data_IF_766281849049
#
_entry.id   IF_766281849049
#
_cell.length_a   1.000
_cell.length_b   1.000
_cell.length_c   1.000
_cell.angle_alpha   90.00
_cell.angle_beta   90.00
_cell.angle_gamma   90.00
#
_symmetry.space_group_name_H-M   'P 1'
#
loop_
_entity.id
_entity.type
_entity.pdbx_description
1 polymer ?
#
# COMPACT_ATOMS: atom_id res chain seq x y z
N UNK A 1 10.73 -15.19 -9.55
CA UNK A 1 11.01 -14.61 -8.73
C UNK A 1 9.34 -15.09 -7.48
N UNK A 2 9.47 -14.67 -6.24
CA UNK A 2 9.01 -14.95 -5.16
C UNK A 2 8.67 -13.85 -4.38
N UNK A 3 7.10 -13.45 -4.44
CA UNK A 3 6.48 -12.50 -3.16
C UNK A 3 6.20 -12.99 -2.02
N UNK A 4 6.88 -12.90 -0.79
CA UNK A 4 6.52 -12.64 0.27
C UNK A 4 5.47 -11.50 0.97
N UNK A 5 4.25 -11.36 1.43
CA UNK A 5 3.62 -10.60 1.26
C UNK A 5 2.08 -11.11 2.40
N UNK A 6 1.56 -9.97 2.54
CA UNK A 6 -0.09 -10.00 2.81
C UNK A 6 -0.56 -9.36 2.33
N UNK A 7 -1.99 -9.58 2.60
CA UNK A 7 -3.50 -8.38 2.05
C UNK A 7 -3.36 -6.80 2.92
N UNK A 8 -2.41 -5.95 2.69
CA UNK A 8 -2.73 -4.63 3.23
C UNK A 8 -1.76 -3.87 2.18
N UNK A 9 -2.01 -2.46 2.08
CA UNK A 9 -1.68 -1.44 1.47
C UNK A 9 -0.54 -1.24 0.92
N UNK A 10 0.24 -1.83 1.76
CA UNK A 10 1.86 -2.40 1.19
C UNK A 10 2.06 -3.46 0.21
N UNK A 11 1.86 -4.49 1.01
CA UNK A 11 1.72 -5.67 -0.08
C UNK A 11 1.32 -5.96 -1.01
N UNK A 12 -0.10 -4.87 -1.54
CA UNK A 12 -1.10 -5.01 -2.70
C UNK A 12 0.06 -3.33 -3.45
N UNK A 13 0.77 -3.11 -3.01
CA UNK A 13 1.34 -2.26 -3.93
C UNK A 13 2.41 -3.17 -4.84
N UNK A 14 3.04 -3.79 -4.55
CA UNK A 14 3.88 -4.86 -4.94
C UNK A 14 2.71 -6.39 -5.62
N UNK A 15 1.71 -6.58 -5.42
CA UNK A 15 1.12 -7.46 -6.31
C UNK A 15 0.38 -6.61 -7.44
N UNK A 16 -0.36 -5.28 -7.19
CA UNK A 16 -0.64 -4.77 -8.34
C UNK A 16 0.43 -4.65 -9.47
N UNK A 17 1.18 -4.13 -8.84
CA UNK A 17 2.70 -3.52 -9.94
C UNK A 17 3.21 -4.88 -10.26
N UNK A 18 3.06 -6.44 -10.04
CA UNK A 18 3.10 -7.99 -10.99
C UNK A 18 2.22 -7.72 -12.04
N UNK A 19 0.77 -7.53 -11.32
CA UNK A 19 -0.41 -7.78 -12.84
C UNK A 19 -0.25 -6.47 -13.54
N UNK A 20 -0.01 -5.34 -13.49
CA UNK A 20 0.08 -4.33 -14.69
C UNK A 20 1.52 -4.53 -15.15
N UNK A 21 2.19 -4.99 -14.82
CA UNK A 21 3.58 -5.35 -15.39
C UNK A 21 2.97 -6.28 -16.74
N UNK A 22 2.32 -7.17 -16.38
CA UNK A 22 1.85 -8.72 -17.25
C UNK A 22 1.57 -8.11 -18.48
N UNK A 23 -0.07 -7.00 -17.75
CA UNK A 23 -1.17 -6.36 -18.47
C UNK A 23 -0.57 -5.25 -19.35
N UNK A 24 0.99 -4.93 -18.77
CA UNK A 24 1.80 -4.18 -19.99
C UNK A 24 2.16 -5.52 -21.47
N UNK A 25 2.61 -6.21 -20.95
CA UNK A 25 3.20 -7.43 -21.85
C UNK A 25 4.22 -7.97 -21.02
N UNK A 26 5.27 -7.45 -19.95
CA UNK A 26 6.07 -8.02 -19.32
C UNK A 26 6.10 -9.38 -19.26
N UNK A 27 7.59 -10.11 -19.60
CA UNK A 27 7.34 -11.69 -19.22
C UNK A 27 8.46 -11.55 -18.00
N UNK A 28 7.57 -11.68 -16.83
CA UNK A 28 7.62 -11.70 -15.49
C UNK A 28 8.49 -13.34 -15.02
N UNK A 29 8.25 -14.38 -15.99
CA UNK A 29 8.75 -15.92 -15.90
C UNK A 29 7.80 -16.36 -14.43
N UNK A 30 8.11 -17.69 -14.31
CA UNK A 30 7.76 -17.65 -12.81
C UNK A 30 7.60 -16.94 -11.56
N UNK A 31 6.29 -16.34 -11.22
CA UNK A 31 6.45 -15.56 -10.30
C UNK A 31 5.32 -16.37 -9.29
N UNK A 32 5.68 -16.40 -8.11
CA UNK A 32 5.20 -17.55 -6.94
C UNK A 32 4.65 -16.17 -5.89
N UNK A 33 3.81 -16.81 -4.82
CA UNK A 33 3.23 -15.96 -3.63
C UNK A 33 3.32 -16.82 -2.82
N UNK A 34 3.68 -16.40 -1.65
CA UNK A 34 4.28 -16.66 -0.46
C UNK A 34 2.98 -15.91 0.58
N UNK A 35 2.04 -16.58 1.19
CA UNK A 35 1.63 -15.52 2.37
C UNK A 35 2.00 -16.26 3.91
N UNK A 36 1.85 -14.65 4.18
CA UNK A 36 2.45 -14.41 5.57
C UNK A 36 1.74 -13.70 6.55
N UNK A 37 1.40 -14.94 7.15
CA UNK A 37 0.32 -14.90 8.44
C UNK A 37 0.70 -13.85 9.50
N UNK A 38 0.14 -12.68 9.18
CA UNK A 38 1.06 -11.47 10.48
C UNK A 38 0.73 -11.35 11.88
N UNK A 39 -0.75 -12.00 12.12
CA UNK A 39 -1.29 -12.50 13.07
C UNK A 39 -0.67 -13.72 13.93
N UNK A 40 0.01 -14.77 13.28
CA UNK A 40 0.88 -15.69 13.80
C UNK A 40 2.02 -15.22 14.22
N UNK A 41 2.17 -13.99 14.03
CA UNK A 41 4.00 -12.97 13.36
C UNK A 41 5.04 -13.83 12.91
N UNK A 42 4.82 -14.83 11.27
CA UNK A 42 5.65 -15.43 10.54
C UNK A 42 6.61 -14.65 10.19
N UNK A 43 6.32 -12.98 10.10
CA UNK A 43 7.40 -11.79 9.74
C UNK A 43 8.12 -12.22 10.84
N UNK A 44 8.36 -12.52 12.09
CA UNK A 44 9.34 -12.55 12.74
C UNK A 44 10.25 -13.70 13.06
N UNK A 45 9.96 -15.17 11.96
CA UNK A 45 10.60 -16.52 11.75
C UNK A 45 11.69 -16.16 11.35
N UNK A 46 12.81 -17.29 11.83
CA UNK A 46 14.10 -17.15 11.02
C UNK A 46 14.36 -16.55 9.92
N UNK A 47 13.92 -17.54 8.82
CA UNK A 47 13.46 -17.84 7.53
C UNK A 47 13.20 -16.44 7.26
N UNK A 48 12.18 -15.49 7.60
CA UNK A 48 11.42 -14.28 7.34
C UNK A 48 12.89 -13.68 7.54
N UNK A 49 13.31 -13.56 8.54
CA UNK A 49 14.48 -12.47 8.93
C UNK A 49 15.71 -12.50 8.21
N UNK A 50 16.00 -13.61 7.51
CA UNK A 50 17.43 -13.83 6.48
C UNK A 50 16.98 -13.03 5.13
N UNK A 51 15.37 -12.47 4.65
CA UNK A 51 15.18 -11.82 3.43
C UNK A 51 15.03 -10.59 4.05
N UNK A 52 14.07 -10.27 5.26
CA UNK A 52 14.18 -8.62 5.69
C UNK A 52 14.40 -9.13 7.08
N UNK A 53 15.56 -7.88 7.94
CA UNK A 53 15.54 -7.54 9.07
C UNK A 53 14.63 -6.69 9.89
N UNK A 54 13.77 -6.13 9.11
CA UNK A 54 12.82 -4.89 9.39
C UNK A 54 11.64 -5.97 9.96
N UNK A 55 11.67 -6.90 9.94
CA UNK A 55 10.47 -7.87 10.18
C UNK A 55 9.23 -7.89 9.40
N UNK A 56 9.25 -6.88 8.07
CA UNK A 56 7.92 -6.34 7.13
C UNK A 56 7.60 -6.94 5.96
N UNK A 57 6.40 -7.18 5.12
CA UNK A 57 5.88 -7.34 4.45
C UNK A 57 5.93 -6.35 3.32
N UNK A 58 6.10 -5.80 2.47
CA UNK A 58 6.47 -7.23 1.11
C UNK A 58 7.94 -7.27 1.33
N UNK A 59 8.60 -8.58 0.38
CA UNK A 59 9.73 -8.94 0.40
C UNK A 59 9.43 -9.72 -1.24
N UNK A 60 10.12 -8.97 -2.15
CA UNK A 60 10.47 -9.98 -3.37
C UNK A 60 11.94 -10.30 -3.27
N UNK A 61 11.56 -11.68 -3.40
CA UNK A 61 13.11 -12.16 -4.06
C UNK A 61 13.12 -13.32 -5.39
N UNK A 62 14.18 -12.33 -5.73
CA UNK A 62 14.73 -12.87 -7.25
C UNK A 62 16.10 -12.94 -7.28
N UNK A 63 16.00 -14.43 -7.66
CA UNK A 63 17.25 -15.26 -7.70
C UNK A 63 17.83 -15.11 -6.00
N UNK A 64 19.18 -14.71 -6.09
CA UNK A 64 20.00 -14.62 -5.08
C UNK A 64 19.33 -13.29 -4.35
N UNK A 65 19.25 -12.49 -4.77
CA UNK A 65 18.43 -11.02 -4.25
C UNK A 65 17.05 -11.34 -3.57
N UNK A 66 17.23 -10.61 -2.37
CA UNK A 66 16.15 -10.11 -1.13
C UNK A 66 16.08 -8.50 -1.60
N UNK A 67 14.76 -8.03 -1.80
CA UNK A 67 14.75 -6.92 -1.88
C UNK A 67 13.16 -6.42 -0.86
N UNK A 68 13.35 -5.90 0.25
CA UNK A 68 12.64 -4.79 1.10
C UNK A 68 12.10 -3.80 0.49
N UNK A 69 11.14 -2.76 1.33
CA UNK A 69 10.69 -1.75 1.03
C UNK A 69 9.40 -1.95 -0.18
N UNK A 70 8.57 -1.45 -0.17
CA UNK A 70 7.30 -1.74 -1.10
C UNK A 70 7.32 -0.77 -2.05
N UNK A 71 8.16 0.54 -2.00
CA UNK A 71 8.74 1.13 -2.74
C UNK A 71 9.40 1.08 -3.82
N UNK A 72 10.54 0.39 -2.88
CA UNK A 72 11.68 -0.09 -3.84
C UNK A 72 11.58 -1.13 -4.58
N UNK A 73 10.54 -2.19 -3.98
CA UNK A 73 10.24 -3.07 -5.27
C UNK A 73 9.50 -2.84 -5.90
N UNK A 74 8.85 -1.53 -5.86
CA UNK A 74 8.24 -1.41 -7.46
C UNK A 74 8.82 -0.82 -8.06
N UNK A 75 10.32 0.14 -7.89
CA UNK A 75 11.29 0.62 -8.77
C UNK A 75 11.82 -0.06 -9.34
N UNK A 76 12.33 -1.62 -8.73
CA UNK A 76 13.41 -2.14 -8.89
C UNK A 76 12.58 -3.37 -9.95
N UNK A 77 11.21 -3.44 -9.72
CA UNK A 77 10.20 -4.33 -11.19
C UNK A 77 10.09 -2.97 -12.44
N UNK A 78 10.13 -2.01 -12.17
CA UNK A 78 10.28 -1.23 -12.94
C UNK A 78 11.36 -0.66 -13.80
N UNK A 79 12.56 -0.95 -13.08
CA UNK A 79 13.64 -0.91 -13.79
C UNK A 79 14.50 -1.89 -14.88
N UNK A 80 13.81 -3.34 -14.03
CA UNK A 80 13.94 -4.52 -14.47
C UNK A 80 13.19 -4.51 -15.76
N UNK A 81 11.90 -4.31 -15.80
CA UNK A 81 10.69 -4.75 -16.82
C UNK A 81 10.36 -3.28 -17.52
N UNK A 82 11.09 -2.44 -18.74
CA UNK A 82 10.62 -1.37 -18.60
C UNK A 82 9.37 -1.16 -19.65
N UNK A 83 8.65 -0.13 -18.97
CA UNK A 83 7.65 0.02 -19.43
C UNK A 83 7.02 1.34 -18.83
N UNK A 84 5.72 1.62 -19.46
CA UNK A 84 4.67 3.01 -19.16
C UNK A 84 4.96 3.58 -17.27
N UNK A 85 5.15 2.13 -16.70
CA UNK A 85 4.88 2.32 -15.91
C UNK A 85 5.97 2.99 -14.76
N UNK A 86 7.37 3.06 -15.25
CA UNK A 86 8.44 3.42 -15.13
C UNK A 86 9.06 3.62 -16.46
N UNK A 87 9.27 4.56 -17.27
CA UNK A 87 9.77 5.14 -18.42
C UNK A 87 11.62 4.80 -18.07
N UNK A 88 12.29 4.46 -18.99
CA UNK A 88 13.70 4.84 -18.40
C UNK A 88 14.15 5.71 -18.98
N UNK A 89 13.67 6.72 -19.13
CA UNK A 89 14.22 8.64 -19.87
C UNK A 89 14.08 9.00 -18.79
N UNK A 90 14.64 10.62 -18.44
CA UNK A 90 13.75 11.70 -17.68
C UNK A 90 12.63 11.99 -17.31
N UNK A 91 11.77 11.35 -17.86
CA UNK A 91 10.55 11.26 -16.84
C UNK A 91 10.33 10.52 -15.67
N UNK A 92 11.50 9.69 -15.50
CA UNK A 92 11.19 9.06 -14.46
C UNK A 92 11.17 9.99 -13.13
N UNK A 93 11.74 11.17 -13.34
CA UNK A 93 11.75 11.57 -12.31
C UNK A 93 10.65 13.11 -11.81
N UNK A 94 10.09 12.75 -12.96
CA UNK A 94 8.62 13.11 -12.93
C UNK A 94 8.07 12.34 -11.67
N UNK A 95 8.27 11.29 -11.91
CA UNK A 95 7.49 9.67 -11.34
C UNK A 95 7.95 9.59 -9.49
N UNK A 96 9.60 9.21 -9.81
CA UNK A 96 10.13 8.71 -8.18
C UNK A 96 9.76 9.75 -7.21
N UNK A 97 9.80 11.55 -7.27
CA UNK A 97 9.31 12.31 -6.15
C UNK A 97 8.11 11.56 -5.77
N UNK A 98 7.10 11.23 -6.49
CA UNK A 98 5.60 10.82 -5.79
C UNK A 98 5.77 9.55 -5.19
N UNK A 99 6.61 8.45 -5.70
CA UNK A 99 6.79 7.14 -4.38
C UNK A 99 7.79 7.30 -3.72
N UNK A 100 8.13 8.24 -3.38
CA UNK A 100 9.25 8.49 -2.01
C UNK A 100 8.14 9.42 -1.43
N UNK A 101 7.38 10.17 -1.81
CA UNK A 101 6.67 11.23 -1.12
C UNK A 101 5.85 10.24 -0.16
N UNK A 102 4.66 9.08 -1.13
CA UNK A 102 4.53 8.10 -0.70
C UNK A 102 4.68 7.54 0.54
N UNK A 103 5.76 7.06 0.52
CA UNK A 103 6.66 5.94 1.38
C UNK A 103 6.91 6.88 2.75
N UNK A 104 7.56 8.58 2.37
CA UNK A 104 7.76 9.37 3.68
C UNK A 104 7.11 9.83 3.99
N UNK A 105 5.39 9.83 3.88
CA UNK A 105 4.05 10.90 3.96
C UNK A 105 2.74 10.11 4.05
N UNK A 106 2.41 9.47 2.95
CA UNK A 106 1.30 9.45 3.15
C UNK A 106 1.25 7.82 3.65
N UNK A 107 1.81 6.68 3.56
CA UNK A 107 2.29 5.80 4.29
C UNK A 107 2.52 5.36 5.66
N UNK A 108 3.38 6.29 6.18
CA UNK A 108 3.34 6.51 7.45
C UNK A 108 2.34 7.14 8.33
N UNK A 109 1.84 8.42 7.86
CA UNK A 109 0.71 9.14 8.40
C UNK A 109 -0.84 8.00 8.65
N UNK A 110 -1.16 8.09 7.05
CA UNK A 110 -2.14 7.09 6.86
C UNK A 110 -2.67 5.93 8.30
N UNK A 111 -1.30 5.24 8.41
CA UNK A 111 -0.90 3.80 8.98
C UNK A 111 -1.13 4.13 10.38
N UNK A 112 -0.49 5.37 10.72
CA UNK A 112 -0.65 5.82 12.61
C UNK A 112 -1.66 6.43 12.47
N UNK A 113 -2.56 7.28 11.57
CA UNK A 113 -3.63 6.90 11.69
C UNK A 113 -4.83 5.81 11.90
N UNK A 114 -4.38 4.86 11.06
CA UNK A 114 -4.95 3.68 11.09
C UNK A 114 -5.19 3.23 12.35
N UNK A 115 -4.05 2.96 12.63
CA UNK A 115 -2.99 2.37 14.20
C UNK A 115 -4.25 2.58 15.22
N UNK A 116 -3.91 4.25 15.47
CA UNK A 116 -5.05 4.55 16.60
C UNK A 116 -6.54 4.23 16.64
N UNK A 117 -7.05 4.41 15.11
CA UNK A 117 -8.17 4.48 14.80
C UNK A 117 -9.01 2.61 15.15
N UNK A 118 -7.92 1.88 14.79
CA UNK A 118 -8.74 0.55 14.82
C UNK A 118 -7.79 -0.81 15.71
N UNK A 119 -6.51 -0.62 16.11
CA UNK A 119 -6.00 -0.97 17.00
C UNK A 119 -5.37 -0.96 18.01
N UNK A 120 -5.48 0.42 18.37
CA UNK A 120 -5.56 0.65 19.78
C UNK A 120 -6.47 0.72 20.96
N UNK A 121 -7.00 -0.63 20.70
CA UNK A 121 -8.65 -0.73 21.38
C UNK A 121 -8.12 -0.44 23.18
N UNK A 122 -6.74 -1.06 23.72
CA UNK A 122 -6.41 -0.93 25.27
C UNK A 122 -6.25 0.25 25.91
N UNK A 123 -5.77 1.20 24.70
CA UNK A 123 -5.24 2.55 24.74
C UNK A 123 -6.76 3.74 25.37
N UNK A 124 -6.56 4.36 26.57
CA UNK A 124 -7.58 5.30 26.81
C UNK A 124 -8.15 6.40 25.97
N UNK A 125 -9.20 6.11 25.37
CA UNK A 125 -9.99 7.69 24.01
C UNK A 125 -9.07 8.81 24.97
N UNK A 126 -8.98 9.05 25.77
CA UNK A 126 -8.17 10.31 25.68
C UNK A 126 -7.01 10.30 25.68
N UNK A 127 -6.11 9.31 25.74
CA UNK A 127 -4.75 9.21 25.22
C UNK A 127 -4.46 9.03 23.63
N UNK A 128 -5.54 8.52 22.87
CA UNK A 128 -5.49 8.71 21.70
C UNK A 128 -6.33 10.30 21.18
N UNK A 129 -6.79 11.12 21.80
CA UNK A 129 -7.08 11.85 21.11
C UNK A 129 -6.16 13.23 19.99
N UNK A 130 -5.09 13.23 21.41
CA UNK A 130 -4.30 14.21 20.20
C UNK A 130 -3.38 13.64 19.12
N UNK A 131 -3.02 12.27 19.36
CA UNK A 131 -2.00 11.73 18.08
C UNK A 131 -3.83 11.55 16.98
N UNK A 132 -5.14 11.37 17.44
CA UNK A 132 -5.82 10.53 16.60
C UNK A 132 -6.52 12.20 15.66
N UNK A 133 -5.99 13.55 15.87
CA UNK A 133 -6.61 14.86 15.59
C UNK A 133 -4.82 14.83 14.59
N UNK A 134 -3.71 14.82 15.28
CA UNK A 134 -2.87 15.44 14.60
C UNK A 134 -2.22 14.62 13.40
N UNK A 135 -2.90 13.03 13.03
CA UNK A 135 -2.17 12.46 12.00
C UNK A 135 -3.51 12.86 11.18
N UNK A 136 -4.64 12.86 11.31
CA UNK A 136 -6.18 13.45 11.04
C UNK A 136 -5.86 14.51 10.25
N UNK A 137 -5.38 15.83 10.84
CA UNK A 137 -5.10 16.87 10.01
C UNK A 137 -4.11 16.51 9.38
N UNK A 138 -3.00 15.89 9.19
CA UNK A 138 -1.74 15.94 8.69
C UNK A 138 -2.33 15.03 7.01
N UNK A 139 -3.45 13.76 7.06
CA UNK A 139 -3.69 12.62 6.34
C UNK A 139 -4.29 13.53 5.05
N UNK A 140 -5.31 14.71 5.93
CA UNK A 140 -6.10 15.63 4.75
C UNK A 140 -5.17 17.05 4.09
N UNK A 141 -4.03 17.39 4.95
CA UNK A 141 -3.28 18.15 4.25
C UNK A 141 -3.16 17.22 2.79
N UNK A 142 -2.16 15.99 3.01
CA UNK A 142 -1.91 14.83 1.97
C UNK A 142 -2.82 14.39 0.94
N UNK A 143 -4.13 14.73 1.41
CA UNK A 143 -5.03 14.34 0.46
C UNK A 143 -5.56 15.75 -0.59
N UNK A 144 -4.61 17.07 0.46
CA UNK A 144 -5.05 18.35 -0.40
C UNK A 144 -4.07 18.34 -1.39
N UNK A 145 -3.16 17.65 -0.58
CA UNK A 145 -1.31 18.06 -2.01
C UNK A 145 -2.06 16.73 -2.84
N UNK A 146 -2.49 15.51 -3.08
CA UNK A 146 -2.91 14.76 -4.10
C UNK A 146 -4.19 15.67 -5.08
N UNK A 147 -5.28 16.29 -4.61
CA UNK A 147 -6.36 16.78 -4.93
C UNK A 147 -5.81 18.00 -6.25
N UNK A 148 -4.89 18.50 -5.05
CA UNK A 148 -4.02 19.74 -6.26
C UNK A 148 -3.40 19.40 -7.31
N UNK A 149 -2.75 18.00 -7.16
CA UNK A 149 -1.92 17.18 -8.54
C UNK A 149 -3.07 17.29 -9.43
N UNK A 150 -3.64 16.33 -9.14
CA UNK A 150 -5.02 15.47 -9.75
C UNK A 150 -6.10 16.45 -10.55
N UNK A 151 -6.25 17.84 -9.84
CA UNK A 151 -7.41 18.30 -10.67
C UNK A 151 -5.87 19.21 -12.25
N UNK A 152 -4.93 18.85 -11.79
CA UNK A 152 -3.79 19.39 -13.22
C UNK A 152 -3.35 18.60 -14.30
N UNK A 153 -3.40 17.06 -13.61
CA UNK A 153 -3.22 15.95 -14.56
C UNK A 153 -4.12 14.31 -14.08
N UNK A 154 -4.33 13.83 -15.37
CA UNK A 154 -5.37 12.35 -14.70
C UNK A 154 -4.93 11.82 -14.12
N UNK A 155 -3.24 11.51 -13.90
CA UNK A 155 -2.57 10.59 -12.78
C UNK A 155 -1.39 11.30 -12.06
N UNK A 156 -1.14 10.52 -11.15
CA UNK A 156 -0.63 11.70 -9.90
C UNK A 156 0.72 11.93 -10.39
N UNK A 157 1.44 11.21 -11.15
CA UNK A 157 2.63 11.92 -12.09
C UNK A 157 2.44 12.46 -13.44
N UNK A 158 1.47 13.06 -14.00
CA UNK A 158 1.13 13.16 -15.16
C UNK A 158 -0.05 12.67 -16.36
N UNK A 159 0.42 12.35 -17.39
CA UNK A 159 -0.78 11.63 -18.60
C UNK A 159 -0.93 10.31 -18.18
N UNK A 160 0.11 9.63 -17.68
CA UNK A 160 0.51 8.04 -17.47
C UNK A 160 -0.18 7.52 -15.96
N UNK A 161 -0.86 6.95 -16.14
CA UNK A 161 -0.91 5.89 -15.10
C UNK A 161 0.62 4.91 -14.96
N UNK A 162 1.25 5.29 -13.84
CA UNK A 162 2.50 4.84 -13.19
C UNK A 162 2.93 4.33 -12.33
N UNK A 163 3.84 4.01 -11.30
CA UNK A 163 4.28 2.95 -10.19
C UNK A 163 4.05 4.24 -8.85
N UNK A 164 3.83 5.74 -9.34
CA UNK A 164 3.69 6.73 -8.70
C UNK A 164 2.13 6.26 -7.56
N UNK A 165 0.78 5.98 -9.00
CA UNK A 165 -0.40 5.57 -9.04
C UNK A 165 -0.59 4.75 -7.92
N UNK A 166 0.13 3.22 -8.42
CA UNK A 166 0.61 2.20 -7.69
C UNK A 166 1.07 2.25 -6.16
N UNK A 167 2.07 2.78 -6.30
CA UNK A 167 2.12 3.45 -4.50
C UNK A 167 1.24 3.92 -3.54
N UNK A 168 0.53 4.81 -4.20
CA UNK A 168 -0.73 5.90 -3.45
C UNK A 168 -1.63 4.99 -3.01
N UNK A 169 -2.79 4.34 -4.46
CA UNK A 169 -3.68 3.89 -4.78
C UNK A 169 -4.19 2.93 -3.42
N UNK A 170 -2.88 1.95 -2.81
CA UNK A 170 -3.76 1.03 -1.54
C UNK A 170 -3.67 1.69 -0.66
N UNK A 171 -3.27 3.05 -0.28
CA UNK A 171 -3.75 3.47 0.94
C UNK A 171 -4.56 4.86 0.79
N UNK A 172 -4.75 5.27 0.05
CA UNK A 172 -6.00 6.14 -0.28
C UNK A 172 -6.87 5.74 0.01
N UNK A 173 -7.54 4.65 -1.17
CA UNK A 173 -8.97 3.30 -1.25
C UNK A 173 -9.32 3.31 0.11
N UNK A 174 -8.34 3.05 1.31
CA UNK A 174 -8.80 2.82 2.56
C UNK A 174 -9.04 3.78 3.47
N UNK A 175 -9.62 5.02 2.71
CA UNK A 175 -9.73 6.07 3.35
C UNK A 175 -11.09 5.93 4.30
N UNK A 176 -11.97 5.22 4.06
CA UNK A 176 -13.35 4.83 5.32
C UNK A 176 -13.23 4.38 6.50
N UNK A 177 -11.59 3.29 5.55
CA UNK A 177 -10.72 2.27 7.02
C UNK A 177 -10.16 3.33 7.75
N UNK A 178 -9.52 3.97 7.68
CA UNK A 178 -8.82 5.11 8.47
C UNK A 178 -9.36 5.83 8.50
N UNK A 179 -10.43 5.98 8.56
CA UNK A 179 -11.72 7.36 8.91
C UNK A 179 -10.61 8.84 8.86
N UNK A 180 -9.83 8.66 7.62
CA UNK A 180 -10.18 10.03 6.73
C UNK A 180 -10.94 10.13 5.30
N UNK A 181 -11.44 11.74 5.49
CA UNK A 181 -13.18 11.73 5.22
C UNK A 181 -11.98 12.46 4.02
N UNK A 182 -12.40 11.97 2.55
CA UNK A 182 -12.15 12.45 1.15
C UNK A 182 -12.96 12.60 0.30
N UNK A 183 -14.32 12.68 0.86
CA UNK A 183 -15.63 12.96 0.18
C UNK A 183 -15.97 14.82 -0.57
N UNK A 184 -14.77 15.27 -0.22
CA UNK A 184 -14.84 17.02 -0.69
C UNK A 184 -13.70 17.24 -1.26
N UNK A 185 -12.87 16.05 -1.70
CA UNK A 185 -12.17 15.82 -3.05
C UNK A 185 -11.84 14.90 -3.79
N UNK A 186 -12.84 15.73 -4.90
CA UNK A 186 -13.54 14.88 -6.42
C UNK A 186 -12.63 14.20 -6.93
N UNK A 187 -11.31 15.15 -7.13
CA UNK A 187 -10.46 14.42 -8.67
C UNK A 187 -9.71 13.52 -7.71
N UNK A 188 -9.33 13.25 -6.50
CA UNK A 188 -8.84 11.98 -5.54
C UNK A 188 -9.95 11.31 -5.90
N UNK A 189 -11.35 11.43 -5.15
CA UNK A 189 -12.21 10.21 -5.52
C UNK A 189 -12.44 9.66 -6.88
N UNK A 190 -12.11 10.73 -7.94
CA UNK A 190 -12.55 10.05 -9.46
C UNK A 190 -11.27 9.21 -9.87
N UNK A 191 -10.09 9.54 -9.37
CA UNK A 191 -8.68 8.90 -9.71
C UNK A 191 -8.90 7.39 -8.80
N UNK A 192 -9.65 7.57 -8.06
CA UNK A 192 -9.68 6.12 -7.07
C UNK A 192 -10.27 5.58 -7.57
N UNK A 193 -11.47 6.01 -8.03
CA UNK A 193 -12.92 5.03 -9.08
C UNK A 193 -11.80 4.69 -10.62
N UNK A 194 -10.61 5.73 -10.94
CA UNK A 194 -10.46 4.76 -12.47
C UNK A 194 -9.22 3.86 -12.31
N UNK A 195 -8.02 4.25 -11.37
CA UNK A 195 -7.45 3.00 -10.98
C UNK A 195 -8.14 1.53 -9.84
N UNK A 196 -9.11 1.75 -9.69
CA UNK A 196 -10.04 0.45 -9.06
C UNK A 196 -10.87 -0.02 -10.77
N UNK A 197 -10.80 0.64 -11.59
CA UNK A 197 -11.22 0.02 -12.48
C UNK A 197 -10.44 -0.76 -13.68
N UNK A 198 -9.32 -0.60 -13.26
CA UNK A 198 -7.99 -1.02 -13.97
C UNK A 198 -7.92 -2.54 -13.39
N UNK A 199 -8.01 -3.50 -14.71
CA UNK A 199 -7.97 -5.13 -14.53
C UNK A 199 -6.83 -5.58 -13.64
N UNK A 200 -5.53 -4.99 -14.04
CA UNK A 200 -4.46 -5.30 -12.95
C UNK A 200 -4.51 -5.29 -11.38
N UNK A 201 -5.18 -3.98 -11.12
CA UNK A 201 -5.22 -3.60 -9.84
C UNK A 201 -6.26 -4.50 -8.92
N UNK A 202 -7.05 -4.91 -10.01
CA UNK A 202 -8.30 -5.72 -9.31
C UNK A 202 -7.59 -6.99 -9.26
N UNK A 203 -6.61 -7.72 -9.99
CA UNK A 203 -6.34 -9.28 -9.72
C UNK A 203 -5.15 -8.81 -8.66
N UNK A 204 -4.40 -7.88 -8.37
CA UNK A 204 -3.31 -7.63 -7.50
C UNK A 204 -3.83 -7.45 -6.46
N UNK A 205 -5.15 -6.91 -6.14
CA UNK A 205 -5.64 -7.09 -4.61
C UNK A 205 -6.48 -7.97 -4.37
N UNK A 206 -6.70 -8.80 -5.10
CA UNK A 206 -7.37 -10.26 -5.21
C UNK A 206 -5.86 -11.55 -4.73
N UNK A 207 -4.47 -10.74 -4.44
CA UNK A 207 -3.69 -11.34 -3.66
C UNK A 207 -4.15 -12.10 -2.30
N UNK A 208 -4.68 -10.96 -2.00
CA UNK A 208 -5.07 -11.03 -0.37
C UNK A 208 -6.68 -11.16 -0.64
N UNK A 209 -7.31 -10.91 1.00
CA UNK A 209 -8.79 -10.34 0.88
C UNK A 209 -9.35 -9.60 -0.25
N UNK A 210 -9.83 -9.19 -1.27
CA UNK A 210 -10.71 -8.64 -1.84
C UNK A 210 -11.44 -7.50 -0.79
N UNK A 211 -11.24 -6.31 -1.47
CA UNK A 211 -11.63 -4.97 -0.69
C UNK A 211 -12.72 -4.80 -0.19
N UNK A 212 -14.11 -5.47 -1.10
CA UNK A 212 -15.19 -5.56 -0.88
C UNK A 212 -15.44 -6.42 -0.14
N UNK A 213 -14.77 -7.55 0.43
CA UNK A 213 -14.92 -8.55 1.39
C UNK A 213 -14.84 -8.22 2.61
N UNK A 214 -13.42 -7.14 2.72
CA UNK A 214 -13.18 -6.22 4.04
C UNK A 214 -14.36 -5.67 4.57
N UNK A 215 -15.14 -4.57 3.96
CA UNK A 215 -16.74 -4.15 4.21
C UNK A 215 -17.79 -4.99 4.30
N UNK A 216 -17.76 -6.43 3.78
CA UNK A 216 -18.64 -7.35 4.27
C UNK A 216 -18.65 -8.71 5.24
N UNK A 217 -17.34 -8.29 6.15
CA UNK A 217 -16.79 -9.07 7.27
C UNK A 217 -17.60 -9.09 8.11
N UNK A 218 -18.48 -9.94 8.99
CA UNK A 218 -19.00 -9.94 9.84
C UNK A 218 -18.16 -9.47 10.90
N UNK A 219 -19.13 -9.08 12.29
CA UNK A 219 -18.49 -8.78 13.14
C UNK A 219 -17.24 -8.77 14.10
N UNK A 220 -17.13 -10.42 14.13
CA UNK A 220 -16.33 -11.14 14.76
C UNK A 220 -15.02 -11.37 14.13
N UNK A 221 -15.10 -11.22 12.75
CA UNK A 221 -14.26 -11.44 11.81
C UNK A 221 -13.55 -10.03 11.47
N UNK A 222 -14.07 -8.55 12.00
CA UNK A 222 -13.68 -7.52 11.72
C UNK A 222 -12.79 -7.83 12.87
N UNK A 223 -13.54 -8.12 14.28
CA UNK A 223 -12.25 -7.99 15.91
C UNK A 223 -11.59 -9.05 15.62
N UNK A 224 -11.21 -9.67 15.11
CA UNK A 224 -10.39 -11.03 14.56
C UNK A 224 -8.76 -10.26 14.20
N UNK A 225 -9.57 -9.28 12.98
CA UNK A 225 -8.43 -8.40 11.97
C UNK A 225 -7.80 -7.16 13.03
N UNK A 226 -9.13 -6.82 13.86
CA UNK A 226 -8.51 -5.52 14.59
C UNK A 226 -7.35 -6.16 16.09
N UNK A 227 -7.84 -7.44 16.44
CA UNK A 227 -6.66 -8.53 17.07
C UNK A 227 -5.42 -8.35 16.47
N UNK A 228 -5.59 -9.13 15.22
CA UNK A 228 -4.46 -8.99 14.30
C UNK A 228 -3.60 -7.97 14.22
N UNK A 229 -4.05 -7.05 13.64
CA UNK A 229 -3.84 -5.54 13.79
C UNK A 229 -2.65 -4.69 14.52
N UNK A 230 -3.42 -4.99 15.83
CA UNK A 230 -2.65 -4.63 17.29
C UNK A 230 -1.82 -5.35 17.76
N UNK A 231 -1.59 -6.41 17.48
CA UNK A 231 0.05 -7.22 17.60
C UNK A 231 0.96 -6.65 16.57
N UNK A 232 0.73 -6.38 15.40
CA UNK A 232 1.16 -6.03 14.11
C UNK A 232 1.80 -4.69 14.72
N UNK A 233 1.18 -3.62 15.23
CA UNK A 233 1.95 -2.57 16.00
C UNK A 233 2.53 -3.00 17.48
N UNK A 234 1.82 -3.34 17.93
CA UNK A 234 2.31 -3.50 19.98
C UNK A 234 2.90 -5.20 19.73
N UNK A 235 4.60 -5.49 19.06
CA UNK A 235 4.67 -6.56 19.00
C UNK A 235 5.59 -7.10 20.32
N UNK A 236 5.20 -6.75 21.08
CA UNK A 236 5.69 -6.82 22.88
C UNK A 236 4.82 -7.25 24.09
N UNK A 237 3.46 -7.05 23.51
CA UNK A 237 2.52 -7.79 24.84
C UNK A 237 1.86 -8.71 24.31
#
# INVERSE_FOLDING_TARGET
MELWTSATPNGWKVSIMIEELIDAGAELGNTTVKHINLAKGEQHSPEFLTHNPNAKIPVLIDGDRSIMESCAILQYLGEKYPTSLLPDDNSRWDILPWVYWQAANVGPVFGNKLSYTRYMDAVEDEAKAHPLKRFGNEALRLVGVLEDQLNKHPWVAGNTFTIADIALYPWIRGWKWSKVDITQTPAVMDWVTRVRQRPGVGRGIAYGVPADEVDRWSPERRAQYRRNGAQITNPGK
#
